data_IF_085561783080
#
_entry.id   IF_085561783080
#
_cell.length_a   1.000
_cell.length_b   1.000
_cell.length_c   1.000
_cell.angle_alpha   90.00
_cell.angle_beta   90.00
_cell.angle_gamma   90.00
#
_symmetry.space_group_name_H-M   'P 1'
#
loop_
_entity.id
_entity.type
_entity.pdbx_description
1 polymer ?
2 non-polymer ?
3 water ?
#
# COMPACT_ATOMS: atom_id res chain seq x y z
N UNK A 1 -4.42 -9.41 12.89
CA UNK A 1 -5.81 -9.40 13.35
C UNK A 1 -6.04 -10.89 13.52
N UNK A 2 -5.77 -11.60 12.45
CA UNK A 2 -5.36 -12.94 12.19
C UNK A 2 -4.77 -12.70 10.86
N UNK A 3 -3.67 -13.36 10.59
CA UNK A 3 -3.00 -13.23 9.33
C UNK A 3 -3.97 -13.59 8.23
N UNK A 4 -4.82 -14.61 8.47
CA UNK A 4 -5.89 -15.01 7.57
C UNK A 4 -6.86 -13.87 7.32
N UNK A 5 -7.12 -13.04 8.34
CA UNK A 5 -7.99 -11.88 8.22
C UNK A 5 -7.34 -10.74 7.44
N UNK A 6 -6.04 -10.47 7.68
CA UNK A 6 -5.29 -9.44 6.94
C UNK A 6 -5.24 -9.80 5.46
N UNK A 7 -5.05 -11.09 5.16
CA UNK A 7 -5.02 -11.63 3.81
C UNK A 7 -6.35 -11.40 3.12
N UNK A 8 -7.46 -11.61 3.86
CA UNK A 8 -8.81 -11.43 3.35
C UNK A 8 -9.11 -9.95 3.11
N UNK A 9 -8.78 -9.08 4.10
CA UNK A 9 -8.97 -7.63 4.01
C UNK A 9 -8.20 -7.05 2.81
N UNK A 10 -6.95 -7.51 2.61
CA UNK A 10 -6.11 -7.11 1.49
C UNK A 10 -6.77 -7.48 0.15
N UNK A 11 -7.29 -8.73 0.01
CA UNK A 11 -8.01 -9.20 -1.19
C UNK A 11 -9.26 -8.35 -1.45
N UNK A 12 -10.05 -8.05 -0.39
CA UNK A 12 -11.26 -7.23 -0.44
C UNK A 12 -10.94 -5.82 -0.94
N UNK A 13 -9.86 -5.20 -0.41
CA UNK A 13 -9.45 -3.85 -0.78
C UNK A 13 -8.89 -3.77 -2.19
N UNK A 14 -8.17 -4.81 -2.63
CA UNK A 14 -7.64 -4.91 -3.98
C UNK A 14 -8.81 -5.01 -4.96
N UNK A 15 -9.88 -5.75 -4.59
CA UNK A 15 -11.08 -5.94 -5.40
C UNK A 15 -11.89 -4.65 -5.58
N UNK A 16 -12.20 -3.97 -4.49
CA UNK A 16 -12.95 -2.71 -4.46
C UNK A 16 -12.22 -1.59 -5.20
N UNK A 17 -10.91 -1.47 -4.99
CA UNK A 17 -10.08 -0.47 -5.63
C UNK A 17 -9.83 -0.67 -7.10
N UNK A 18 -9.84 -1.93 -7.55
CA UNK A 18 -9.72 -2.26 -8.96
C UNK A 18 -10.97 -1.78 -9.70
N UNK A 19 -12.14 -2.03 -9.10
CA UNK A 19 -13.43 -1.63 -9.64
C UNK A 19 -13.55 -0.08 -9.63
N UNK A 20 -13.12 0.57 -8.55
CA UNK A 20 -13.14 2.04 -8.41
C UNK A 20 -12.22 2.78 -9.39
N UNK A 21 -11.11 2.16 -9.79
CA UNK A 21 -10.12 2.82 -10.65
C UNK A 21 -10.13 2.38 -12.10
N UNK A 22 -10.60 1.15 -12.34
CA UNK A 22 -10.60 0.56 -13.67
C UNK A 22 -9.21 0.17 -14.13
N UNK A 23 -8.31 -0.08 -13.18
CA UNK A 23 -6.95 -0.51 -13.46
C UNK A 23 -7.03 -1.90 -14.10
N UNK A 24 -6.20 -2.17 -15.11
CA UNK A 24 -6.15 -3.47 -15.76
C UNK A 24 -5.68 -4.50 -14.75
N UNK A 25 -6.19 -5.73 -14.84
CA UNK A 25 -5.82 -6.82 -13.95
C UNK A 25 -4.29 -7.05 -13.92
N UNK A 26 -3.61 -6.93 -15.08
CA UNK A 26 -2.16 -7.09 -15.19
C UNK A 26 -1.40 -6.06 -14.35
N UNK A 27 -1.78 -4.77 -14.47
CA UNK A 27 -1.16 -3.68 -13.73
C UNK A 27 -1.40 -3.82 -12.24
N UNK A 28 -2.60 -4.27 -11.85
CA UNK A 28 -2.97 -4.50 -10.43
C UNK A 28 -2.12 -5.65 -9.88
N UNK A 29 -1.89 -6.71 -10.69
CA UNK A 29 -1.04 -7.86 -10.30
C UNK A 29 0.39 -7.40 -10.05
N UNK A 30 0.90 -6.46 -10.88
CA UNK A 30 2.24 -5.89 -10.76
C UNK A 30 2.39 -5.16 -9.42
N UNK A 31 1.38 -4.32 -9.04
CA UNK A 31 1.35 -3.59 -7.77
C UNK A 31 1.38 -4.61 -6.62
N UNK A 32 0.46 -5.60 -6.66
CA UNK A 32 0.36 -6.68 -5.68
C UNK A 32 1.72 -7.41 -5.50
N UNK A 33 2.43 -7.69 -6.61
CA UNK A 33 3.75 -8.36 -6.58
C UNK A 33 4.92 -7.43 -6.17
N UNK A 34 4.65 -6.14 -6.01
CA UNK A 34 5.66 -5.16 -5.59
C UNK A 34 6.43 -4.51 -6.72
N UNK A 35 5.87 -4.57 -7.94
CA UNK A 35 6.48 -3.97 -9.14
C UNK A 35 5.59 -2.77 -9.48
N UNK A 36 5.90 -1.62 -8.87
CA UNK A 36 5.08 -0.42 -9.02
C UNK A 36 5.55 0.54 -10.11
N UNK A 37 4.70 0.72 -11.14
CA UNK A 37 4.97 1.67 -12.22
C UNK A 37 4.42 3.00 -11.68
N UNK A 38 5.26 3.69 -10.89
CA UNK A 38 4.91 4.92 -10.16
C UNK A 38 4.24 6.05 -10.95
N UNK A 39 4.60 6.19 -12.24
CA UNK A 39 4.12 7.25 -13.13
C UNK A 39 2.76 6.98 -13.77
N UNK A 40 2.34 5.72 -13.78
CA UNK A 40 1.05 5.29 -14.35
C UNK A 40 -0.12 5.85 -13.54
N UNK A 41 -1.03 6.63 -14.20
CA UNK A 41 -2.19 7.28 -13.59
C UNK A 41 -3.10 6.29 -12.86
N UNK A 42 -3.43 5.16 -13.50
CA UNK A 42 -4.30 4.14 -12.89
C UNK A 42 -3.62 3.34 -11.79
N UNK A 43 -2.27 3.25 -11.82
CA UNK A 43 -1.49 2.60 -10.74
C UNK A 43 -1.55 3.52 -9.53
N UNK A 44 -1.37 4.84 -9.75
CA UNK A 44 -1.47 5.89 -8.71
C UNK A 44 -2.81 5.85 -8.01
N UNK A 45 -3.91 5.81 -8.78
CA UNK A 45 -5.27 5.77 -8.24
C UNK A 45 -5.52 4.53 -7.40
N UNK A 46 -5.09 3.36 -7.90
CA UNK A 46 -5.21 2.06 -7.24
C UNK A 46 -4.43 2.04 -5.91
N UNK A 47 -3.19 2.57 -5.90
CA UNK A 47 -2.31 2.69 -4.72
C UNK A 47 -2.95 3.60 -3.67
N UNK A 48 -3.44 4.77 -4.11
CA UNK A 48 -4.13 5.76 -3.28
C UNK A 48 -5.36 5.14 -2.66
N UNK A 49 -6.15 4.40 -3.47
CA UNK A 49 -7.38 3.76 -3.01
C UNK A 49 -7.11 2.75 -1.90
N UNK A 50 -6.12 1.86 -2.09
CA UNK A 50 -5.75 0.84 -1.10
C UNK A 50 -5.28 1.51 0.21
N UNK A 51 -4.42 2.55 0.09
CA UNK A 51 -3.92 3.29 1.25
C UNK A 51 -5.02 4.01 2.03
N UNK A 52 -5.95 4.67 1.32
CA UNK A 52 -7.08 5.37 1.95
C UNK A 52 -8.04 4.38 2.62
N UNK A 53 -8.25 3.19 1.99
CA UNK A 53 -9.13 2.15 2.53
C UNK A 53 -8.59 1.49 3.80
N UNK A 54 -7.26 1.56 4.01
CA UNK A 54 -6.59 1.06 5.21
C UNK A 54 -6.33 2.21 6.17
N UNK A 55 -6.85 3.42 5.85
CA UNK A 55 -6.71 4.67 6.59
C UNK A 55 -5.24 5.09 6.82
N UNK A 56 -4.32 4.58 5.96
CA UNK A 56 -2.89 4.93 5.95
C UNK A 56 -2.79 6.32 5.33
N UNK A 57 -3.76 6.64 4.47
CA UNK A 57 -3.91 7.94 3.84
C UNK A 57 -5.26 8.48 4.25
N UNK A 58 -5.28 9.71 4.79
CA UNK A 58 -6.58 10.29 5.15
C UNK A 58 -7.23 10.86 3.89
N UNK A 59 -8.43 11.45 4.01
CA UNK A 59 -9.16 12.00 2.86
C UNK A 59 -8.46 13.19 2.15
N UNK A 60 -7.54 13.89 2.87
CA UNK A 60 -6.77 15.02 2.35
C UNK A 60 -5.39 14.58 1.81
N UNK A 61 -5.19 13.25 1.66
CA UNK A 61 -3.95 12.61 1.22
C UNK A 61 -2.80 12.82 2.21
N UNK A 62 -3.16 13.00 3.50
CA UNK A 62 -2.23 13.19 4.60
C UNK A 62 -1.80 11.78 5.05
N UNK A 63 -0.49 11.55 5.11
CA UNK A 63 0.09 10.27 5.51
C UNK A 63 -0.09 10.03 7.01
N UNK A 64 -0.67 8.88 7.37
CA UNK A 64 -0.92 8.49 8.75
C UNK A 64 -0.06 7.30 9.17
N UNK A 65 1.11 7.54 9.81
CA UNK A 65 1.98 6.43 10.25
C UNK A 65 1.34 5.32 11.08
N UNK A 66 0.31 5.65 11.90
CA UNK A 66 -0.43 4.69 12.73
C UNK A 66 -1.10 3.61 11.89
N UNK A 67 -1.61 4.01 10.72
CA UNK A 67 -2.24 3.13 9.75
C UNK A 67 -1.29 2.08 9.21
N UNK A 68 -0.09 2.51 8.79
CA UNK A 68 0.93 1.60 8.28
C UNK A 68 1.59 0.73 9.37
N UNK A 69 1.75 1.28 10.58
CA UNK A 69 2.30 0.55 11.73
C UNK A 69 1.38 -0.61 12.12
N UNK A 70 0.06 -0.36 12.20
CA UNK A 70 -0.98 -1.35 12.54
C UNK A 70 -0.90 -2.57 11.62
N UNK A 71 -0.78 -2.33 10.29
CA UNK A 71 -0.69 -3.35 9.25
C UNK A 71 0.66 -4.10 9.34
N UNK A 72 1.79 -3.35 9.21
CA UNK A 72 3.17 -3.87 9.19
C UNK A 72 3.65 -4.63 10.41
N UNK A 73 3.16 -4.27 11.59
CA UNK A 73 3.47 -4.89 12.90
C UNK A 73 3.12 -6.38 12.90
N UNK A 74 2.19 -6.78 12.01
CA UNK A 74 1.71 -8.16 11.87
C UNK A 74 2.59 -8.98 10.93
N UNK A 75 3.43 -8.33 10.11
CA UNK A 75 4.26 -8.99 9.09
C UNK A 75 5.76 -8.97 9.34
N UNK A 76 6.31 -7.84 9.80
CA UNK A 76 7.76 -7.71 10.01
C UNK A 76 8.11 -7.45 11.47
N UNK A 77 9.41 -7.50 11.83
CA UNK A 77 9.87 -7.25 13.19
C UNK A 77 9.71 -5.77 13.56
N UNK A 78 9.57 -5.49 14.86
CA UNK A 78 9.38 -4.17 15.46
C UNK A 78 10.30 -3.07 14.91
N UNK A 79 11.63 -3.31 14.91
CA UNK A 79 12.63 -2.35 14.44
C UNK A 79 12.55 -2.06 12.94
N UNK A 80 12.20 -3.08 12.13
CA UNK A 80 12.03 -2.94 10.69
C UNK A 80 10.84 -2.04 10.37
N UNK A 81 9.75 -2.10 11.18
CA UNK A 81 8.54 -1.27 11.06
C UNK A 81 8.94 0.18 11.32
N UNK A 82 9.80 0.42 12.33
CA UNK A 82 10.30 1.74 12.71
C UNK A 82 11.08 2.34 11.56
N UNK A 83 11.91 1.51 10.90
CA UNK A 83 12.70 1.88 9.72
C UNK A 83 11.77 2.19 8.55
N UNK A 84 10.73 1.37 8.33
CA UNK A 84 9.73 1.54 7.26
C UNK A 84 9.05 2.91 7.39
N UNK A 85 8.55 3.24 8.61
CA UNK A 85 7.85 4.49 8.90
C UNK A 85 8.74 5.71 8.64
N UNK A 86 10.03 5.66 9.05
CA UNK A 86 10.99 6.75 8.80
C UNK A 86 11.20 7.00 7.29
N UNK A 87 11.43 5.92 6.52
CA UNK A 87 11.62 5.94 5.06
C UNK A 87 10.39 6.48 4.33
N UNK A 88 9.22 5.92 4.66
CA UNK A 88 7.95 6.26 4.03
C UNK A 88 7.44 7.67 4.39
N UNK A 89 7.63 8.12 5.66
CA UNK A 89 7.21 9.45 6.14
C UNK A 89 8.00 10.60 5.52
N UNK A 90 9.24 10.33 5.09
CA UNK A 90 10.16 11.35 4.56
C UNK A 90 10.26 11.41 3.02
N UNK A 91 9.38 10.71 2.28
CA UNK A 91 9.35 10.73 0.81
C UNK A 91 9.03 12.14 0.35
N UNK A 92 9.90 12.72 -0.50
CA UNK A 92 9.69 14.04 -1.03
C UNK A 92 8.89 13.91 -2.33
N UNK A 93 7.57 13.87 -2.18
CA UNK A 93 6.68 13.92 -3.32
C UNK A 93 5.57 14.81 -3.09
N UNK A 94 5.64 15.87 -3.70
CA UNK A 94 4.77 16.96 -3.69
C UNK A 94 3.39 16.77 -4.37
N UNK A 95 3.25 15.97 -5.42
CA UNK A 95 2.03 15.45 -6.07
C UNK A 95 1.37 14.33 -5.22
N UNK A 96 0.06 14.46 -4.84
CA UNK A 96 -0.55 13.42 -3.99
C UNK A 96 -0.72 12.01 -4.58
N UNK A 97 -1.04 11.92 -5.89
CA UNK A 97 -1.24 10.63 -6.56
C UNK A 97 0.08 9.92 -6.78
N UNK A 98 1.13 10.69 -7.14
CA UNK A 98 2.48 10.19 -7.34
C UNK A 98 3.08 9.81 -5.98
N UNK A 99 2.66 10.52 -4.90
CA UNK A 99 3.08 10.25 -3.53
C UNK A 99 2.54 8.88 -3.12
N UNK A 100 1.28 8.58 -3.51
CA UNK A 100 0.57 7.33 -3.20
C UNK A 100 1.23 6.09 -3.83
N UNK A 101 1.64 6.18 -5.11
CA UNK A 101 2.31 5.04 -5.78
C UNK A 101 3.73 4.88 -5.24
N UNK A 102 4.39 6.01 -4.88
CA UNK A 102 5.72 6.02 -4.28
C UNK A 102 5.65 5.47 -2.85
N UNK A 103 4.53 5.70 -2.15
CA UNK A 103 4.28 5.22 -0.78
C UNK A 103 4.18 3.68 -0.79
N UNK A 104 3.35 3.12 -1.70
CA UNK A 104 3.17 1.68 -1.90
C UNK A 104 4.49 1.03 -2.34
N UNK A 105 5.28 1.72 -3.21
CA UNK A 105 6.60 1.25 -3.65
C UNK A 105 7.56 1.14 -2.45
N UNK A 106 7.56 2.15 -1.54
CA UNK A 106 8.35 2.20 -0.30
C UNK A 106 8.01 1.03 0.62
N UNK A 107 6.69 0.84 0.92
CA UNK A 107 6.18 -0.24 1.78
C UNK A 107 6.56 -1.61 1.18
N UNK A 108 6.37 -1.76 -0.14
CA UNK A 108 6.64 -3.00 -0.88
C UNK A 108 8.05 -3.54 -0.81
N UNK A 109 9.06 -2.68 -0.58
CA UNK A 109 10.44 -3.15 -0.42
C UNK A 109 10.63 -3.97 0.88
N UNK A 110 9.72 -3.79 1.85
CA UNK A 110 9.70 -4.50 3.13
C UNK A 110 8.85 -5.78 3.03
N UNK A 111 7.60 -5.65 2.55
CA UNK A 111 6.67 -6.75 2.37
C UNK A 111 5.71 -6.39 1.24
N UNK A 112 5.65 -7.23 0.21
CA UNK A 112 4.72 -6.99 -0.90
C UNK A 112 3.38 -7.54 -0.50
N UNK A 113 2.30 -7.05 -1.13
CA UNK A 113 0.95 -7.55 -0.84
C UNK A 113 0.81 -9.02 -1.18
N UNK A 114 1.47 -9.47 -2.29
CA UNK A 114 1.44 -10.87 -2.69
C UNK A 114 2.10 -11.79 -1.67
N UNK A 115 3.24 -11.36 -1.09
CA UNK A 115 3.99 -12.13 -0.08
C UNK A 115 3.15 -12.49 1.14
N UNK A 116 2.16 -11.64 1.48
CA UNK A 116 1.22 -11.85 2.59
C UNK A 116 0.42 -13.15 2.37
N UNK A 117 0.13 -13.51 1.09
CA UNK A 117 -0.59 -14.73 0.73
C UNK A 117 0.21 -16.04 0.95
N UNK A 118 1.50 -15.94 1.40
CA UNK A 118 2.41 -17.08 1.62
C UNK A 118 2.75 -17.64 3.03
N UNK A 119 2.63 -16.99 4.20
CA UNK A 119 2.01 -15.72 4.51
C UNK A 119 2.89 -14.88 5.45
X LIG B 1 6.91 6.28 15.30
X LIG B 1 9.41 6.71 14.12
X LIG B 1 7.44 8.78 14.02
X LIG B 1 9.67 9.13 15.70
X LIG B 1 7.08 8.67 16.84
X LIG B 1 9.14 6.70 16.96
X LIG B 1 7.80 4.61 13.60
X LIG B 1 5.38 7.45 13.52
X LIG B 1 4.98 7.22 16.99
X LIG B 1 7.50 4.52 17.11
X LIG B 1 8.61 7.82 11.90
X LIG B 1 5.70 10.37 15.35
X LIG B 1 8.74 10.81 17.38
X LIG B 1 11.24 8.10 17.45
X LIG B 1 11.64 8.22 14.06
X LIG B 1 9.12 10.89 13.87
X LIG B 1 7.96 7.69 18.99
X LIG B 1 10.82 5.16 15.67
#
# INVERSE_FOLDING_TARGET
>A
MTIEELKTRLHTEQSVCKTETGIDQQKANDVIEGNIDVEDKKVQLYCECILKNFNILDKNNVFKPQGIKAVMELLIDENSVKQLVSDCSTISEENPHLKASKLVQCVSKYKTMKSVDFL
>B hetero
1 TBR TA1 TA2 TA3 TA4 TA5 TA6 BR1 BR2 BR3 BR4 BR5 BR6 BR7 BR8 BR9 BRA BRB BRC
#
